data_IF_687880471172
#
_entry.id   IF_687880471172
#
_cell.length_a   1.000
_cell.length_b   1.000
_cell.length_c   1.000
_cell.angle_alpha   90.00
_cell.angle_beta   90.00
_cell.angle_gamma   90.00
#
_symmetry.space_group_name_H-M   'P 1'
#
loop_
_entity.id
_entity.type
_entity.pdbx_description
1 polymer ?
#
# COMPACT_ATOMS: atom_id res chain seq x y z
N UNK A 1 12.94 -8.30 -10.83
CA UNK A 1 11.95 -8.62 -11.93
C UNK A 1 11.31 -6.87 -12.69
N UNK A 2 11.08 -6.96 -14.03
CA UNK A 2 11.24 -5.15 -14.27
C UNK A 2 9.66 -5.27 -14.19
N UNK A 3 9.11 -4.28 -14.10
CA UNK A 3 7.47 -3.58 -14.16
C UNK A 3 7.33 -2.42 -15.07
N UNK A 4 6.37 -2.73 -15.99
CA UNK A 4 6.86 -2.19 -17.51
C UNK A 4 5.46 -0.59 -17.06
N UNK A 5 4.77 -0.51 -15.70
CA UNK A 5 3.85 0.18 -16.02
C UNK A 5 3.59 0.50 -14.20
N UNK A 6 3.26 1.43 -13.66
CA UNK A 6 2.79 1.75 -12.12
C UNK A 6 1.74 0.81 -11.68
N UNK A 7 1.03 0.45 -12.35
CA UNK A 7 0.34 -0.28 -12.51
C UNK A 7 0.25 -1.85 -12.54
N UNK A 8 1.50 -2.20 -12.75
CA UNK A 8 2.47 -3.86 -12.69
C UNK A 8 2.98 -3.64 -11.58
N UNK A 9 3.75 -2.68 -11.11
CA UNK A 9 3.68 -2.68 -9.86
C UNK A 9 2.58 -2.65 -8.44
N UNK A 10 1.81 -1.96 -9.07
CA UNK A 10 1.06 -2.01 -7.59
C UNK A 10 0.64 -3.31 -8.06
N UNK A 11 -0.08 -3.83 -9.05
CA UNK A 11 -0.95 -5.36 -9.14
C UNK A 11 0.38 -6.30 -8.10
N UNK A 12 1.77 -6.33 -8.67
CA UNK A 12 2.79 -7.15 -7.52
C UNK A 12 2.77 -7.02 -6.13
N UNK A 13 2.11 -5.83 -5.93
CA UNK A 13 2.20 -5.06 -4.31
C UNK A 13 1.19 -6.27 -3.77
N UNK A 14 0.16 -6.08 -4.13
CA UNK A 14 -1.24 -6.89 -3.57
C UNK A 14 -1.45 -7.74 -3.98
N UNK A 15 -0.68 -8.64 -4.89
CA UNK A 15 -0.57 -9.55 -5.01
C UNK A 15 0.63 -10.92 -3.75
N UNK A 16 1.69 -9.68 -3.82
CA UNK A 16 2.62 -10.34 -2.49
C UNK A 16 1.90 -10.44 -1.51
N UNK A 17 1.17 -8.90 -0.83
CA UNK A 17 0.52 -9.42 -0.11
C UNK A 17 -0.58 -10.14 0.57
N UNK A 18 -1.52 -10.75 -0.65
CA UNK A 18 -2.06 -11.79 -0.65
C UNK A 18 -1.74 -12.92 -0.46
N UNK A 19 -0.58 -13.00 -0.90
CA UNK A 19 0.27 -14.55 -1.27
C UNK A 19 0.93 -14.86 0.32
N UNK A 20 1.19 -13.50 0.86
CA UNK A 20 2.27 -13.65 1.96
C UNK A 20 3.99 -13.78 1.77
N UNK A 21 4.50 -13.24 0.74
CA UNK A 21 5.70 -13.29 0.35
C UNK A 21 6.19 -12.51 0.45
N UNK A 22 7.59 -12.68 1.49
CA UNK A 22 8.46 -11.36 1.63
C UNK A 22 9.56 -11.09 0.71
N UNK A 23 9.75 -11.97 0.38
CA UNK A 23 11.12 -11.60 -1.13
C UNK A 23 10.17 -10.98 -2.53
N UNK A 24 8.66 -11.26 -2.46
CA UNK A 24 8.10 -10.84 -3.75
C UNK A 24 7.23 -9.65 -3.43
N UNK A 25 6.85 -9.32 -2.25
CA UNK A 25 6.71 -8.27 -1.53
C UNK A 25 8.20 -6.99 -1.73
N UNK A 26 9.42 -7.31 -1.43
CA UNK A 26 10.15 -6.75 -1.34
C UNK A 26 10.85 -6.42 -2.93
N UNK A 27 10.63 -7.00 -3.61
CA UNK A 27 11.17 -6.89 -5.17
C UNK A 27 10.23 -5.77 -5.85
N UNK A 28 8.69 -5.65 -5.30
CA UNK A 28 8.33 -4.58 -5.78
C UNK A 28 9.02 -3.32 -5.75
N UNK A 29 9.84 -2.79 -4.07
CA UNK A 29 10.14 -1.71 -3.90
C UNK A 29 11.12 -1.61 -4.52
N UNK A 30 11.96 -0.06 -4.73
CA UNK A 30 13.06 0.01 -5.02
C UNK A 30 14.34 -0.05 -4.07
N UNK A 31 15.46 -0.37 -4.88
CA UNK A 31 16.26 -0.98 -4.12
C UNK A 31 16.82 -0.12 -3.03
N UNK A 32 16.70 1.34 -3.62
CA UNK A 32 17.27 2.47 -2.92
C UNK A 32 16.62 2.60 -1.41
N UNK A 33 17.48 2.94 -0.51
CA UNK A 33 16.98 2.98 0.96
C UNK A 33 15.81 4.73 0.95
N UNK A 34 16.03 5.41 -0.29
CA UNK A 34 14.88 6.32 -0.37
C UNK A 34 13.48 6.43 -0.35
N UNK A 35 12.94 5.33 0.05
CA UNK A 35 11.94 4.31 0.85
C UNK A 35 10.97 4.81 1.88
N UNK A 36 9.81 4.67 1.71
CA UNK A 36 8.96 5.00 2.81
C UNK A 36 7.65 4.45 3.00
N UNK A 37 7.50 3.67 4.18
CA UNK A 37 6.17 2.92 4.48
C UNK A 37 5.06 3.34 5.52
N UNK A 38 4.13 3.91 5.68
CA UNK A 38 3.45 4.50 6.76
C UNK A 38 1.88 3.41 6.97
N UNK A 39 2.25 2.21 7.59
CA UNK A 39 1.01 1.38 7.40
C UNK A 39 0.11 1.88 8.21
N UNK A 40 -1.46 1.85 8.52
CA UNK A 40 -2.61 2.16 9.06
C UNK A 40 -1.89 2.41 10.48
N UNK A 41 -2.25 3.34 10.91
CA UNK A 41 -1.91 3.62 12.70
C UNK A 41 -0.55 3.40 13.22
N UNK A 42 0.06 3.19 11.99
CA UNK A 42 1.69 3.04 12.25
C UNK A 42 2.49 3.88 12.06
N UNK A 43 4.01 3.97 12.59
CA UNK A 43 4.80 5.22 12.65
C UNK A 43 5.23 5.31 11.23
N UNK A 44 6.33 6.04 10.74
CA UNK A 44 6.73 6.70 9.56
C UNK A 44 8.09 6.01 9.64
N UNK A 45 8.37 4.56 8.46
CA UNK A 45 8.96 3.69 8.43
C UNK A 45 10.15 4.16 7.26
N UNK A 46 11.21 4.45 7.24
CA UNK A 46 12.52 4.82 6.50
C UNK A 46 13.37 4.03 5.98
N UNK A 47 13.67 2.99 4.29
CA UNK A 47 14.75 2.47 4.07
C UNK A 47 14.29 0.84 4.21
N UNK A 48 15.30 0.23 3.72
CA UNK A 48 14.63 -0.85 3.43
C UNK A 48 14.43 -1.78 4.43
N UNK A 49 15.67 -1.93 5.05
CA UNK A 49 15.64 -3.02 6.58
C UNK A 49 14.30 -2.22 8.05
N UNK A 50 13.77 -1.33 8.01
CA UNK A 50 13.09 -1.16 8.69
C UNK A 50 11.77 -1.71 7.84
N UNK A 51 11.38 -1.05 6.73
CA UNK A 51 10.49 -1.65 5.90
C UNK A 51 10.25 -2.97 5.87
N UNK A 52 11.40 -3.86 5.61
CA UNK A 52 11.22 -5.29 5.05
C UNK A 52 10.41 -5.76 6.60
N UNK A 53 11.25 -5.40 7.88
CA UNK A 53 10.65 -5.55 8.78
C UNK A 53 9.40 -5.85 9.35
N UNK A 54 8.86 -4.84 8.84
CA UNK A 54 7.37 -4.46 9.11
C UNK A 54 6.59 -5.42 8.06
N UNK A 55 7.10 -5.83 7.05
CA UNK A 55 6.69 -6.48 6.27
C UNK A 55 5.79 -7.94 6.48
N UNK A 56 7.55 -8.19 7.25
CA UNK A 56 7.64 -9.31 7.48
C UNK A 56 6.63 -9.87 8.56
N UNK A 57 6.26 -8.67 9.85
CA UNK A 57 5.57 -9.38 10.36
C UNK A 57 3.97 -9.05 10.22
N UNK A 58 3.67 -7.91 9.27
CA UNK A 58 1.94 -8.03 9.08
C UNK A 58 2.18 -9.47 8.00
N UNK A 59 2.71 -9.64 7.05
CA UNK A 59 2.51 -11.22 6.12
C UNK A 59 2.30 -12.18 6.92
N UNK A 60 2.95 -12.08 8.03
CA UNK A 60 2.69 -13.74 8.93
C UNK A 60 1.35 -13.45 9.69
N UNK A 61 1.02 -12.17 10.16
CA UNK A 61 -0.31 -11.85 10.62
C UNK A 61 -1.75 -12.02 10.11
N UNK A 62 -1.43 -11.87 8.71
CA UNK A 62 -2.03 -11.62 7.46
C UNK A 62 -2.93 -12.76 7.02
N UNK A 63 -2.87 -14.11 6.98
CA UNK A 63 -2.60 -15.32 5.97
C UNK A 63 -4.22 -15.04 5.24
N UNK A 64 -4.34 -15.42 4.11
CA UNK A 64 -5.43 -15.28 3.65
C UNK A 64 -5.94 -13.64 3.13
N UNK A 65 -5.79 -13.50 3.50
CA UNK A 65 -6.46 -11.74 2.72
C UNK A 65 -6.36 -11.42 1.28
N UNK A 66 -7.62 -10.71 1.74
CA UNK A 66 -7.70 -10.39 -0.26
C UNK A 66 -8.01 -9.08 -0.12
N UNK A 67 -7.33 -8.47 -1.31
CA UNK A 67 -7.86 -7.32 -1.65
C UNK A 67 -8.71 -6.73 -2.88
N UNK A 68 -9.77 -5.80 -2.84
CA UNK A 68 -10.05 -5.52 -4.14
C UNK A 68 -9.51 -4.22 -4.08
N UNK A 69 -9.51 -3.61 -5.13
CA UNK A 69 -8.64 -1.86 -5.34
C UNK A 69 -9.95 -1.42 -6.17
N UNK A 70 -9.98 -0.25 -5.51
CA UNK A 70 -11.50 0.94 -6.31
C UNK A 70 -10.98 2.11 -6.54
N UNK A 71 -11.44 2.89 -6.98
CA UNK A 71 -11.72 4.48 -6.80
C UNK A 71 -10.54 4.69 -7.45
N UNK A 72 -9.70 4.23 -8.11
CA UNK A 72 -8.26 4.28 -8.56
C UNK A 72 -8.17 5.53 -9.13
N UNK A 73 -7.03 6.70 -8.45
CA UNK A 73 -6.63 7.67 -9.02
C UNK A 73 -5.44 7.50 -9.01
N UNK A 74 -4.66 8.20 -10.48
CA UNK A 74 -3.91 8.15 -10.93
C UNK A 74 -2.83 9.27 -11.59
N UNK A 75 -1.92 10.24 -11.00
CA UNK A 75 -1.06 11.52 -11.31
C UNK A 75 0.15 10.49 -11.94
N UNK A 76 0.79 10.51 -13.16
CA UNK A 76 2.08 10.18 -13.65
C UNK A 76 3.03 11.05 -14.25
N UNK A 77 3.72 11.33 -14.16
CA UNK A 77 4.98 12.06 -14.86
C UNK A 77 5.85 11.67 -15.39
N UNK A 78 7.15 11.58 -15.65
CA UNK A 78 7.90 10.88 -16.87
C UNK A 78 9.00 9.64 -16.05
N UNK A 79 9.54 9.98 -14.81
CA UNK A 79 9.67 9.31 -13.60
C UNK A 79 9.00 8.92 -12.44
N UNK A 80 7.66 9.70 -12.52
CA UNK A 80 7.23 9.81 -10.82
C UNK A 80 5.46 8.89 -11.21
N UNK A 81 5.28 8.35 -10.85
CA UNK A 81 3.86 8.55 -10.76
C UNK A 81 2.98 8.14 -8.95
N UNK A 82 2.07 8.49 -9.06
CA UNK A 82 1.35 8.44 -7.61
C UNK A 82 -0.19 7.86 -7.92
N UNK A 83 -0.41 6.87 -7.46
CA UNK A 83 -1.60 6.18 -7.64
C UNK A 83 -2.40 6.24 -5.90
N UNK A 84 -4.10 6.54 -5.68
CA UNK A 84 -4.42 6.69 -4.78
C UNK A 84 -5.75 6.51 -4.66
N UNK A 85 -6.15 4.99 -4.01
CA UNK A 85 -6.94 4.41 -4.41
C UNK A 85 -7.91 3.76 -2.81
N UNK A 86 -8.55 3.06 -2.76
CA UNK A 86 -9.63 2.34 -1.48
C UNK A 86 -8.50 0.91 -1.79
N UNK A 87 -8.58 0.63 -0.77
CA UNK A 87 -8.35 -1.01 -0.29
C UNK A 87 -9.26 -1.50 0.47
N UNK A 88 -10.04 -2.86 -0.53
CA UNK A 88 -11.52 -3.12 0.26
C UNK A 88 -10.86 -4.62 0.91
N UNK A 89 -10.87 -5.09 2.01
CA UNK A 89 -10.10 -5.78 2.13
C UNK A 89 -10.68 -7.40 2.89
N UNK A 90 -10.92 -8.08 3.44
CA UNK A 90 -11.29 -9.24 2.83
C UNK A 90 -10.29 -10.23 3.74
N UNK A 91 -10.96 -10.62 5.11
CA UNK A 91 -10.47 -11.34 6.04
C UNK A 91 -10.98 -12.47 6.56
N UNK A 92 -10.00 -13.62 6.25
CA UNK A 92 -10.67 -14.77 6.26
C UNK A 92 -11.08 -15.36 7.89
N UNK A 93 -12.62 -15.75 7.67
CA UNK A 93 -13.77 -16.25 8.95
C UNK A 93 -14.32 -14.48 8.97
N UNK A 94 -14.09 -13.82 8.58
CA UNK A 94 -14.92 -12.65 8.45
C UNK A 94 -16.86 -12.94 7.78
N UNK A 95 -17.45 -12.55 7.73
CA UNK A 95 -19.01 -12.43 7.02
C UNK A 95 -19.09 -11.03 6.11
N UNK A 96 -18.14 -10.12 6.38
CA UNK A 96 -17.96 -8.87 5.48
C UNK A 96 -17.37 -8.45 5.38
N UNK A 97 -16.54 -7.40 3.98
CA UNK A 97 -15.10 -6.40 3.91
C UNK A 97 -15.19 -5.75 5.03
N UNK A 98 -13.86 -5.47 5.46
CA UNK A 98 -13.95 -4.24 6.82
C UNK A 98 -13.97 -3.01 5.70
N UNK A 99 -14.19 -2.08 6.46
CA UNK A 99 -13.52 -0.76 6.24
C UNK A 99 -12.55 -0.19 5.45
N UNK A 100 -13.17 0.52 4.13
CA UNK A 100 -11.97 0.53 3.38
C UNK A 100 -11.29 1.58 3.93
N UNK A 101 -9.20 1.04 3.09
CA UNK A 101 -8.77 1.90 3.65
C UNK A 101 -8.59 2.58 2.88
N UNK A 102 -7.53 3.87 2.66
CA UNK A 102 -6.86 4.76 1.74
C UNK A 102 -6.00 4.26 1.50
N UNK A 103 -5.25 4.32 0.64
CA UNK A 103 -3.75 4.19 -0.12
C UNK A 103 -3.31 5.07 -0.83
N UNK A 104 -1.90 5.94 -0.62
CA UNK A 104 -1.43 6.51 -1.42
C UNK A 104 0.15 5.46 -1.89
N UNK A 105 0.32 5.19 -3.01
CA UNK A 105 1.43 4.80 -3.49
C UNK A 105 2.00 5.56 -4.21
N UNK A 106 3.20 5.75 -4.43
CA UNK A 106 4.34 5.86 -5.23
C UNK A 106 5.39 5.15 -5.70
N UNK A 107 5.64 5.31 -6.91
CA UNK A 107 6.72 4.52 -7.84
C UNK A 107 7.09 5.47 -8.76
N UNK A 108 8.85 5.17 -8.99
CA UNK A 108 9.74 5.72 -9.31
C UNK A 108 10.31 5.12 -10.74
N UNK A 109 10.34 5.44 -11.92
CA UNK A 109 10.40 4.44 -13.00
C UNK A 109 12.75 4.73 -12.63
N UNK A 110 13.06 3.77 -13.20
CA UNK A 110 14.77 3.55 -13.25
C UNK A 110 14.71 2.32 -14.59
N UNK A 111 15.74 1.89 -15.18
CA UNK A 111 16.62 1.09 -16.07
C UNK A 111 16.10 -0.23 -15.30
N UNK A 112 15.34 -0.11 -14.23
CA UNK A 112 14.87 -1.61 -14.15
C UNK A 112 13.43 -1.68 -13.84
N UNK A 113 12.74 -0.71 -14.62
CA UNK A 113 11.21 -0.49 -14.76
C UNK A 113 11.35 0.56 -13.43
N UNK A 114 9.46 0.02 -13.12
CA UNK A 114 9.18 1.24 -11.79
C UNK A 114 9.06 0.14 -10.52
N UNK A 115 9.34 0.72 -9.75
CA UNK A 115 9.12 0.05 -7.84
C UNK A 115 8.86 1.58 -7.26
N UNK A 116 7.93 0.81 -6.46
CA UNK A 116 7.41 1.58 -5.01
C UNK A 116 7.95 2.36 -4.42
N UNK A 117 8.46 3.61 -3.92
CA UNK A 117 8.82 4.36 -3.15
C UNK A 117 8.46 5.39 -2.11
N UNK A 118 6.80 4.92 -2.26
CA UNK A 118 6.27 5.29 -1.02
C UNK A 118 4.73 4.53 -1.15
N UNK A 119 4.34 3.70 0.24
CA UNK A 119 3.06 3.48 0.69
C UNK A 119 2.76 3.86 2.16
N UNK A 120 1.33 4.79 1.73
CA UNK A 120 1.27 5.40 2.98
C UNK A 120 -0.56 4.88 2.79
N UNK A 121 -0.98 4.05 4.03
CA UNK A 121 -2.26 3.59 4.19
C UNK A 121 -2.67 4.03 5.56
N UNK A 122 -4.37 4.47 5.20
CA UNK A 122 -4.68 5.09 6.58
C UNK A 122 -6.37 4.36 6.43
N UNK A 123 -7.26 4.32 7.53
CA UNK A 123 -8.37 4.06 7.54
C UNK A 123 -9.22 5.88 7.29
N UNK A 124 -10.59 4.89 6.41
CA UNK A 124 -11.15 5.69 5.94
C UNK A 124 -12.20 6.53 7.48
N UNK A 125 -12.10 7.61 7.38
CA UNK A 125 -13.33 8.32 8.01
C UNK A 125 -14.41 7.77 8.42
N UNK A 126 -14.87 7.17 9.66
CA UNK A 126 -16.12 6.87 9.75
C UNK A 126 -17.17 7.86 9.55
N UNK A 127 -18.59 7.50 9.05
CA UNK A 127 -19.25 8.75 9.20
C UNK A 127 -19.88 8.72 10.37
N UNK A 128 -19.68 9.27 11.38
CA UNK A 128 -20.36 9.84 12.90
C UNK A 128 -20.26 11.17 12.89
N UNK A 129 -22.42 11.14 13.00
CA UNK A 129 -22.21 12.15 13.54
C UNK A 129 -22.06 13.18 13.99
N UNK A 130 -21.83 12.61 15.22
CA UNK A 130 -21.10 13.33 16.43
C UNK A 130 -19.49 14.09 16.05
N UNK A 131 -19.10 13.49 15.27
CA UNK A 131 -17.74 13.98 15.24
C UNK A 131 -17.56 14.91 13.36
N UNK A 132 -18.77 14.86 12.83
CA UNK A 132 -18.68 15.59 11.46
C UNK A 132 -18.04 16.96 11.55
N UNK A 133 -18.12 17.53 12.84
CA UNK A 133 -17.77 18.85 13.20
C UNK A 133 -16.23 19.35 13.29
N UNK A 134 -15.54 18.11 13.41
CA UNK A 134 -14.25 18.06 13.99
C UNK A 134 -13.27 17.94 12.97
N UNK A 135 -14.32 17.30 11.78
CA UNK A 135 -13.35 16.44 10.40
C UNK A 135 -12.95 17.78 9.90
N UNK A 136 -13.39 18.91 9.94
CA UNK A 136 -12.93 20.10 9.10
C UNK A 136 -11.45 21.09 9.63
N UNK A 137 -10.80 20.29 10.57
CA UNK A 137 -10.13 20.49 11.15
C UNK A 137 -8.70 19.86 10.35
N UNK A 138 -8.13 19.55 9.40
CA UNK A 138 -7.60 18.97 9.25
C UNK A 138 -6.45 19.78 8.26
#
# INVERSE_FOLDING_TARGET
MKFLTPSDAEQAFYEAFEIGEITAMMAVWSKDDDITCIHPHGPRLIGRSAIEASWRDILNASIGVRFQLTEIREFVDQALAVRVLYENLWVPGENSPRPPIIATNAYRYSKSGWHMVLHHASPMPQDDPENRGAAVFH
#
